data_IF_925815353416
#
_entry.id   IF_925815353416
#
_cell.length_a   1.000
_cell.length_b   1.000
_cell.length_c   1.000
_cell.angle_alpha   90.00
_cell.angle_beta   90.00
_cell.angle_gamma   90.00
#
_symmetry.space_group_name_H-M   'P 1'
#
loop_
_entity.id
_entity.type
_entity.pdbx_description
1 polymer ?
#
# COMPACT_ATOMS: atom_id res chain seq x y z
N UNK A 1 -13.57 -4.28 42.39
CA UNK A 1 -12.70 -4.37 41.30
C UNK A 1 -13.00 -3.40 40.40
N UNK A 2 -12.43 -2.58 40.28
CA UNK A 2 -13.32 -0.97 39.62
C UNK A 2 -14.04 -1.35 38.22
N UNK A 3 -14.65 -0.77 37.62
CA UNK A 3 -15.22 -1.08 36.15
C UNK A 3 -14.95 -0.22 35.43
N UNK A 4 -14.04 -0.45 34.14
CA UNK A 4 -13.92 0.14 33.63
C UNK A 4 -14.55 0.33 32.07
N UNK A 5 -15.33 1.38 31.93
CA UNK A 5 -16.14 1.49 31.08
C UNK A 5 -15.70 1.84 29.92
N UNK A 6 -15.44 1.28 28.81
CA UNK A 6 -15.00 1.93 27.39
C UNK A 6 -16.02 2.03 26.58
N UNK A 7 -16.37 3.33 25.76
CA UNK A 7 -17.04 3.63 24.40
C UNK A 7 -16.55 4.24 23.19
N UNK A 8 -16.55 3.38 22.11
CA UNK A 8 -16.05 3.99 20.96
C UNK A 8 -16.15 4.73 20.17
N UNK A 9 -15.77 6.15 19.49
CA UNK A 9 -16.32 7.16 18.71
C UNK A 9 -16.03 6.91 17.50
N UNK A 10 -16.39 7.33 16.59
CA UNK A 10 -16.33 6.97 15.77
C UNK A 10 -15.71 8.71 14.94
N UNK A 11 -14.54 8.49 14.08
CA UNK A 11 -13.60 9.49 14.08
C UNK A 11 -13.73 9.92 12.08
N UNK A 12 -13.89 9.01 11.62
CA UNK A 12 -14.40 8.86 10.04
C UNK A 12 -15.37 7.77 9.50
N UNK A 13 -15.85 8.30 8.56
CA UNK A 13 -16.81 6.95 7.60
C UNK A 13 -16.63 6.91 6.49
N UNK A 14 -16.90 5.94 5.37
CA UNK A 14 -16.43 5.73 4.42
C UNK A 14 -15.49 5.83 3.85
N UNK A 15 -14.54 5.09 4.03
CA UNK A 15 -12.82 5.20 3.64
C UNK A 15 -13.20 3.70 3.36
N UNK A 16 -12.71 3.56 1.88
CA UNK A 16 -13.16 1.87 1.83
C UNK A 16 -11.79 1.49 1.81
N UNK A 17 -11.65 0.39 2.38
CA UNK A 17 -10.79 -0.58 2.10
C UNK A 17 -9.14 -0.17 3.35
N UNK A 18 -8.99 0.48 4.45
CA UNK A 18 -8.30 1.24 4.64
C UNK A 18 -7.32 0.23 5.70
N UNK A 19 -6.11 0.31 5.29
CA UNK A 19 -4.76 -0.66 5.13
C UNK A 19 -3.90 -0.22 6.34
N UNK A 20 -3.91 1.69 6.16
CA UNK A 20 -3.02 2.26 7.18
C UNK A 20 -3.47 3.36 7.98
N UNK A 21 -3.20 3.66 9.54
CA UNK A 21 -3.40 4.69 10.25
C UNK A 21 -2.22 5.41 10.77
N UNK A 22 -2.04 6.11 10.37
CA UNK A 22 -0.61 6.82 11.05
C UNK A 22 -0.95 8.41 11.64
N UNK A 23 0.10 9.23 12.17
CA UNK A 23 -0.69 10.49 12.58
C UNK A 23 1.15 11.30 12.09
N UNK A 24 0.91 12.36 11.69
CA UNK A 24 2.16 13.14 11.94
C UNK A 24 1.78 14.94 11.98
N UNK A 25 2.44 15.55 11.80
CA UNK A 25 2.53 17.13 11.59
C UNK A 25 2.79 17.47 10.16
N UNK A 26 2.20 17.68 9.60
CA UNK A 26 2.14 18.83 7.97
C UNK A 26 3.13 20.09 7.92
N UNK A 27 4.47 19.88 6.93
CA UNK A 27 5.59 21.00 7.16
C UNK A 27 4.91 22.27 6.77
N UNK A 28 5.24 23.06 7.90
CA UNK A 28 4.60 24.57 7.89
C UNK A 28 3.10 24.75 8.87
N UNK A 29 2.83 23.43 9.32
CA UNK A 29 1.41 23.50 10.34
C UNK A 29 2.27 23.09 11.91
N UNK A 30 1.59 23.28 12.85
CA UNK A 30 1.75 22.77 14.34
C UNK A 30 0.66 21.71 15.02
N UNK A 31 -0.48 21.45 14.08
CA UNK A 31 -1.28 20.46 14.78
C UNK A 31 -0.77 19.09 14.05
N UNK A 32 -1.07 18.20 14.87
CA UNK A 32 -0.86 16.73 14.64
C UNK A 32 -2.18 16.64 13.69
N UNK A 33 -2.27 15.62 12.41
CA UNK A 33 -3.00 14.88 11.79
C UNK A 33 -3.35 13.74 11.53
N UNK A 34 -4.62 12.82 11.32
CA UNK A 34 -4.20 12.16 11.25
C UNK A 34 -4.31 11.28 9.73
N UNK A 35 -3.92 10.41 9.71
CA UNK A 35 -3.67 9.85 8.29
C UNK A 35 -4.29 8.75 8.29
N UNK A 36 -4.75 8.29 6.85
CA UNK A 36 -5.70 7.14 6.49
C UNK A 36 -5.36 6.83 5.05
N UNK A 37 -4.31 5.62 4.86
CA UNK A 37 -3.94 4.97 3.64
C UNK A 37 -4.89 4.08 3.28
N UNK A 38 -5.78 3.91 1.90
CA UNK A 38 -6.78 2.89 1.55
C UNK A 38 -5.11 1.76 0.63
N UNK A 39 -6.39 0.64 0.60
CA UNK A 39 -5.58 -0.40 0.47
C UNK A 39 -5.65 0.07 -1.56
N UNK A 40 -6.60 0.80 -2.32
CA UNK A 40 -6.76 0.71 -3.29
C UNK A 40 -5.49 2.32 -3.51
N UNK A 41 -5.11 2.92 -3.03
CA UNK A 41 -3.86 3.68 -3.22
C UNK A 41 -4.07 4.86 -2.83
N UNK A 42 -5.03 5.79 -2.31
CA UNK A 42 -5.63 6.56 -1.54
C UNK A 42 -5.14 7.13 -0.57
N UNK A 43 -4.76 7.91 -0.20
CA UNK A 43 -4.29 8.57 1.16
C UNK A 43 -4.93 9.49 1.64
N UNK A 44 -5.64 9.69 2.47
CA UNK A 44 -6.13 10.87 3.34
C UNK A 44 -5.78 11.56 4.56
N UNK A 45 -6.28 13.01 4.72
CA UNK A 45 -5.58 13.05 6.48
C UNK A 45 -6.62 13.95 6.95
N UNK A 46 -7.09 13.98 8.00
CA UNK A 46 -8.43 14.66 8.65
C UNK A 46 -7.79 15.34 9.05
N UNK A 47 -8.12 17.58 8.92
CA UNK A 47 -8.12 18.70 8.64
C UNK A 47 -9.31 19.27 9.02
N UNK A 48 -9.25 19.63 10.64
CA UNK A 48 -10.27 20.44 10.72
C UNK A 48 -11.64 19.61 10.82
N UNK A 49 -11.75 18.48 10.82
CA UNK A 49 -12.99 17.93 10.92
C UNK A 49 -13.38 17.17 9.75
N UNK A 50 -12.33 17.37 8.49
CA UNK A 50 -12.99 17.45 7.26
C UNK A 50 -11.42 15.90 6.40
N UNK A 51 -12.39 15.63 5.64
CA UNK A 51 -11.69 14.66 5.16
C UNK A 51 -10.96 15.36 4.06
N UNK A 52 -9.45 15.26 3.61
CA UNK A 52 -8.83 16.06 2.95
C UNK A 52 -7.56 14.71 1.85
N UNK A 53 -7.75 14.83 0.81
CA UNK A 53 -6.82 13.85 -0.05
C UNK A 53 -5.34 14.99 0.23
N UNK A 54 -4.33 13.29 0.54
CA UNK A 54 -3.11 13.98 0.46
C UNK A 54 -2.06 13.47 -0.54
N UNK A 55 -2.79 12.23 -0.90
CA UNK A 55 -2.11 11.45 -2.04
C UNK A 55 -2.93 10.35 -2.82
N UNK A 56 -2.92 10.47 -4.42
CA UNK A 56 -3.54 9.38 -4.82
C UNK A 56 -2.72 8.63 -5.80
N UNK A 57 -2.51 7.43 -5.61
CA UNK A 57 -1.34 6.31 -6.34
C UNK A 57 -2.29 5.62 -7.38
N UNK A 58 -3.59 5.23 -6.70
CA UNK A 58 -4.50 4.29 -7.21
C UNK A 58 -4.18 3.71 -9.04
N UNK A 59 -3.10 4.49 -9.70
CA UNK A 59 -2.77 4.70 -11.05
C UNK A 59 -1.18 3.83 -11.63
N UNK A 60 -0.66 3.51 -10.17
CA UNK A 60 0.85 2.68 -9.71
C UNK A 60 0.07 1.49 -8.96
N UNK A 61 -0.96 1.40 -8.58
CA UNK A 61 -1.42 -0.03 -7.91
C UNK A 61 -1.78 -0.72 -8.81
N UNK A 62 -0.88 -2.09 -8.60
CA UNK A 62 -1.81 -3.43 -9.66
C UNK A 62 -3.31 -3.01 -9.27
N UNK A 63 -3.80 -3.76 -10.20
CA UNK A 63 -5.55 -3.63 -10.58
C UNK A 63 -5.52 -5.11 -9.34
N UNK A 64 -6.45 -4.70 -8.16
CA UNK A 64 -6.75 -5.97 -7.28
C UNK A 64 -7.90 -6.50 -8.28
N UNK A 65 -7.30 -7.73 -7.83
CA UNK A 65 -8.48 -9.03 -8.65
C UNK A 65 -10.11 -9.16 -7.80
N UNK A 66 -10.90 -9.38 -8.10
CA UNK A 66 -11.99 -9.53 -7.64
C UNK A 66 -12.35 -11.12 -7.95
N UNK A 67 -13.41 -11.59 -7.05
CA UNK A 67 -13.70 -12.76 -7.07
C UNK A 67 -14.14 -13.23 -8.27
N UNK A 68 -14.96 -12.45 -9.06
CA UNK A 68 -15.57 -12.20 -10.50
C UNK A 68 -13.85 -12.81 -11.43
N UNK A 69 -12.91 -12.32 -11.41
CA UNK A 69 -12.11 -12.52 -11.84
C UNK A 69 -10.86 -13.46 -11.82
N UNK A 70 -11.35 -14.62 -10.55
CA UNK A 70 -10.35 -15.72 -10.26
C UNK A 70 -9.22 -15.36 -9.95
N UNK A 71 -9.12 -14.50 -9.25
CA UNK A 71 -7.58 -14.01 -8.36
C UNK A 71 -7.57 -14.92 -7.28
N UNK A 72 -8.91 -15.06 -6.56
CA UNK A 72 -8.77 -16.41 -5.33
C UNK A 72 -9.51 -16.42 -5.05
N UNK A 73 -9.82 -17.46 -4.87
CA UNK A 73 -11.08 -18.63 -4.22
C UNK A 73 -11.66 -17.82 -2.78
N UNK A 74 -11.01 -17.03 -2.16
CA UNK A 74 -11.38 -16.45 -0.79
C UNK A 74 -11.83 -14.93 -1.26
N UNK A 75 -11.95 -14.75 -2.35
CA UNK A 75 -12.56 -13.48 -2.51
C UNK A 75 -11.82 -11.93 -2.24
N UNK A 76 -10.70 -12.88 -1.71
CA UNK A 76 -9.45 -11.81 -1.13
C UNK A 76 -8.07 -11.22 -1.75
N UNK A 77 -7.84 -10.18 -1.86
CA UNK A 77 -6.45 -9.82 -2.72
C UNK A 77 -5.79 -8.63 -1.55
N UNK A 78 -4.59 -9.18 -1.29
CA UNK A 78 -3.58 -8.69 -0.16
C UNK A 78 -3.02 -7.75 -1.00
N UNK A 79 -2.81 -7.37 -2.18
CA UNK A 79 -1.84 -6.69 -3.21
C UNK A 79 -2.46 -5.35 -2.92
N UNK A 80 -2.13 -4.04 -3.40
CA UNK A 80 -2.17 -2.58 -2.77
C UNK A 80 -1.31 -1.94 -2.50
N UNK A 81 -1.69 -0.60 -1.60
CA UNK A 81 -0.69 0.32 -0.91
C UNK A 81 -0.67 -0.89 0.64
N UNK A 82 0.18 -0.89 0.76
CA UNK A 82 -0.08 -1.48 2.10
C UNK A 82 0.99 -1.10 3.49
N UNK A 83 1.72 -0.53 3.40
CA UNK A 83 2.69 0.75 3.92
C UNK A 83 2.80 2.34 4.04
N UNK A 84 2.57 3.02 5.26
CA UNK A 84 2.62 4.19 4.82
C UNK A 84 3.42 4.79 6.05
N UNK A 85 4.36 5.63 5.91
CA UNK A 85 5.66 6.25 7.16
C UNK A 85 6.54 7.53 6.47
N UNK A 86 6.36 8.07 7.90
CA UNK A 86 6.45 9.47 8.03
C UNK A 86 8.36 9.51 8.40
N UNK A 87 8.85 10.39 7.88
CA UNK A 87 10.36 10.34 8.35
C UNK A 87 9.85 10.77 9.72
N UNK A 88 10.76 10.83 10.64
CA UNK A 88 10.69 11.46 12.19
C UNK A 88 10.70 12.91 12.01
N UNK A 89 10.99 13.47 10.80
CA UNK A 89 11.33 14.89 10.63
C UNK A 89 10.62 14.95 9.87
N UNK A 90 9.79 14.77 9.30
CA UNK A 90 8.89 14.72 8.09
C UNK A 90 8.44 16.29 8.49
N UNK A 91 7.89 16.61 9.50
CA UNK A 91 7.32 18.42 9.41
C UNK A 91 8.80 19.23 8.87
N UNK A 92 9.49 18.78 8.91
CA UNK A 92 10.78 19.55 8.33
C UNK A 92 11.16 19.29 7.15
N UNK A 93 11.57 18.06 6.81
CA UNK A 93 11.99 17.70 5.41
C UNK A 93 10.85 17.17 4.09
N UNK A 94 9.77 17.14 4.83
CA UNK A 94 8.51 16.65 3.44
C UNK A 94 8.35 14.90 3.18
N UNK A 95 9.94 14.10 3.92
CA UNK A 95 9.75 12.85 3.38
C UNK A 95 9.21 11.97 3.84
N UNK A 96 8.37 11.05 3.41
CA UNK A 96 7.80 9.93 3.65
C UNK A 96 8.08 8.48 2.87
N UNK A 97 7.80 7.46 3.06
CA UNK A 97 7.94 6.22 2.51
C UNK A 97 6.12 5.87 2.37
N UNK A 98 6.35 4.85 1.25
CA UNK A 98 5.15 4.07 0.68
C UNK A 98 5.62 2.68 0.71
N UNK A 99 4.96 1.64 0.32
CA UNK A 99 4.99 0.43 0.47
C UNK A 99 3.95 -0.49 -0.50
N UNK A 100 3.94 -0.59 -1.54
CA UNK A 100 2.36 -0.86 -2.49
C UNK A 100 2.69 -1.71 -3.50
N UNK A 101 1.93 -2.82 -4.21
CA UNK A 101 2.48 -3.89 -4.91
C UNK A 101 2.19 -3.14 -6.76
N UNK A 102 2.63 -3.40 -7.33
CA UNK A 102 2.76 -2.41 -8.72
C UNK A 102 2.82 -4.21 -9.89
N UNK A 103 2.51 -3.69 -10.97
CA UNK A 103 2.05 -5.00 -11.80
C UNK A 103 3.36 -5.76 -11.91
N UNK A 104 3.69 -6.87 -12.46
CA UNK A 104 4.60 -7.35 -12.67
C UNK A 104 5.63 -7.22 -14.09
N UNK A 105 4.60 -6.46 -14.90
CA UNK A 105 5.35 -5.63 -16.21
C UNK A 105 6.07 -4.66 -15.74
N UNK A 106 5.64 -3.77 -14.85
CA UNK A 106 6.52 -2.99 -14.58
C UNK A 106 7.96 -2.79 -14.80
N UNK A 107 8.60 -4.00 -14.03
CA UNK A 107 9.63 -3.73 -13.07
C UNK A 107 10.80 -5.00 -13.71
N UNK A 108 12.07 -4.98 -13.27
CA UNK A 108 13.26 -5.74 -13.99
C UNK A 108 12.44 -7.45 -13.45
N UNK A 109 12.33 -7.93 -14.64
CA UNK A 109 12.02 -9.38 -14.42
C UNK A 109 10.41 -10.01 -14.51
N UNK A 110 9.85 -9.12 -14.80
CA UNK A 110 8.70 -9.06 -15.36
C UNK A 110 7.82 -9.71 -15.95
N UNK A 111 6.55 -11.18 -15.38
CA UNK A 111 6.02 -11.47 -15.78
C UNK A 111 5.40 -11.33 -17.71
N UNK A 112 5.65 -11.89 -18.57
CA UNK A 112 4.89 -12.24 -19.80
C UNK A 112 3.24 -12.29 -19.17
N UNK A 113 2.42 -11.73 -19.94
CA UNK A 113 0.75 -12.15 -19.60
C UNK A 113 0.26 -13.18 -19.92
N UNK A 114 1.37 -14.05 -20.48
CA UNK A 114 0.64 -15.41 -20.68
C UNK A 114 0.98 -16.16 -19.87
N UNK A 115 1.57 -16.23 -18.64
CA UNK A 115 1.50 -17.14 -17.10
C UNK A 115 0.84 -16.21 -16.09
N UNK A 116 -0.42 -16.98 -15.76
CA UNK A 116 -0.58 -16.44 -14.48
C UNK A 116 -0.93 -17.71 -13.91
N UNK A 117 0.12 -18.48 -12.57
CA UNK A 117 0.07 -18.93 -12.03
C UNK A 117 -1.54 -19.20 -11.22
N UNK A 118 -1.87 -20.12 -11.47
CA UNK A 118 -2.78 -20.65 -10.19
C UNK A 118 -2.74 -20.92 -9.03
N UNK A 119 -2.37 -19.86 -7.89
CA UNK A 119 -2.05 -19.96 -6.46
C UNK A 119 -3.12 -20.85 -5.94
N UNK A 120 -4.35 -21.63 -6.02
CA UNK A 120 -4.96 -22.39 -5.60
C UNK A 120 -4.79 -24.09 -6.59
N UNK A 121 -3.52 -23.94 -7.49
CA UNK A 121 -3.38 -25.53 -8.33
C UNK A 121 -1.61 -26.07 -7.29
N UNK A 122 -1.97 -26.81 -6.40
CA UNK A 122 -0.51 -27.49 -5.90
C UNK A 122 0.59 -27.60 -7.04
N UNK A 123 0.07 -28.16 -8.74
CA UNK A 123 0.68 -28.64 -9.38
C UNK A 123 1.63 -27.31 -10.02
N UNK A 124 1.00 -26.01 -9.79
CA UNK A 124 1.71 -24.82 -10.18
C UNK A 124 2.61 -24.17 -9.08
N UNK A 125 2.83 -25.32 -7.31
CA UNK A 125 3.88 -24.52 -7.07
C UNK A 125 4.88 -25.31 -7.14
N UNK A 126 5.72 -25.04 -8.15
CA UNK A 126 6.89 -25.05 -8.75
C UNK A 126 7.63 -24.40 -7.50
N UNK A 127 8.45 -25.61 -6.70
CA UNK A 127 9.55 -25.06 -5.85
C UNK A 127 10.65 -24.22 -6.40
N UNK A 128 10.97 -24.15 -7.73
CA UNK A 128 12.06 -23.88 -8.53
C UNK A 128 11.85 -22.37 -8.63
N UNK A 129 11.05 -21.59 -7.67
CA UNK A 129 11.18 -20.44 -7.43
C UNK A 129 12.28 -19.87 -6.90
N UNK A 130 13.29 -20.32 -5.85
CA UNK A 130 14.36 -19.31 -5.92
C UNK A 130 14.97 -19.57 -6.50
N UNK A 131 14.71 -19.57 -7.95
CA UNK A 131 15.35 -19.25 -9.33
C UNK A 131 15.69 -17.62 -9.86
N UNK A 132 16.72 -17.12 -9.81
CA UNK A 132 16.13 -15.51 -10.36
C UNK A 132 15.58 -15.35 -11.76
N UNK A 133 15.35 -16.32 -12.47
CA UNK A 133 14.60 -16.53 -13.67
C UNK A 133 13.32 -16.59 -13.38
N UNK A 134 12.87 -17.16 -11.85
CA UNK A 134 11.55 -17.43 -11.80
C UNK A 134 10.52 -16.26 -12.20
N UNK A 135 9.26 -16.61 -12.06
CA UNK A 135 7.83 -15.88 -12.88
C UNK A 135 7.56 -15.89 -11.06
N UNK A 136 7.06 -14.62 -11.19
CA UNK A 136 6.19 -14.18 -10.13
C UNK A 136 4.96 -12.96 -10.43
N UNK A 137 4.14 -13.11 -9.64
CA UNK A 137 2.85 -12.63 -9.87
C UNK A 137 3.18 -11.10 -9.59
N UNK A 138 3.72 -10.53 -8.84
CA UNK A 138 3.50 -8.77 -8.72
C UNK A 138 4.69 -8.32 -8.15
N UNK A 139 5.38 -6.91 -7.92
CA UNK A 139 6.47 -6.82 -7.28
C UNK A 139 5.92 -6.00 -6.16
N UNK A 140 6.39 -6.41 -5.13
CA UNK A 140 6.13 -4.92 -3.71
C UNK A 140 7.40 -3.88 -4.13
N UNK A 141 7.02 -2.68 -3.86
CA UNK A 141 8.00 -1.89 -4.15
C UNK A 141 7.99 -0.75 -2.91
N UNK A 142 9.02 -0.69 -2.48
CA UNK A 142 9.17 0.52 -1.52
C UNK A 142 10.12 1.40 -1.65
N UNK A 143 9.17 2.99 -1.96
CA UNK A 143 9.42 4.06 -1.97
C UNK A 143 9.52 5.36 -1.40
N UNK A 144 10.54 6.10 -1.38
CA UNK A 144 11.09 7.48 -0.78
C UNK A 144 9.98 8.57 -1.85
N UNK A 145 9.27 9.41 -0.93
CA UNK A 145 8.55 10.40 -1.52
C UNK A 145 8.83 11.35 -0.69
N UNK A 146 8.76 12.58 -1.24
CA UNK A 146 8.57 14.01 -0.22
C UNK A 146 7.53 15.07 -1.00
N UNK A 147 6.98 15.66 0.35
CA UNK A 147 5.87 16.54 0.03
C UNK A 147 6.79 17.87 -0.47
N UNK A 148 6.58 18.56 -1.18
CA UNK A 148 6.78 19.67 -2.01
C UNK A 148 6.28 21.23 -0.87
N UNK A 149 6.77 21.98 -1.03
CA UNK A 149 6.17 23.24 -0.80
C UNK A 149 5.30 24.02 -1.60
N UNK A 150 4.77 23.34 -2.56
CA UNK A 150 3.60 23.63 -3.20
C UNK A 150 2.27 22.93 -2.66
N UNK A 151 2.57 21.90 -1.92
CA UNK A 151 1.55 20.82 -1.43
C UNK A 151 1.19 19.98 -1.87
N UNK A 152 2.26 19.61 -3.18
CA UNK A 152 2.28 17.92 -4.08
C UNK A 152 2.79 17.39 -3.49
N UNK A 153 2.63 15.62 -3.39
CA UNK A 153 4.02 14.83 -3.25
C UNK A 153 4.63 14.43 -4.89
N UNK A 154 5.42 14.13 -4.17
CA UNK A 154 6.39 13.95 -5.76
C UNK A 154 7.26 12.49 -5.21
N UNK A 155 7.58 11.35 -5.98
CA UNK A 155 8.16 10.07 -5.96
C UNK A 155 10.06 10.64 -5.84
N UNK A 156 10.77 10.40 -5.34
CA UNK A 156 11.79 10.73 -5.22
C UNK A 156 13.17 9.47 -5.67
N UNK A 157 12.49 8.56 -5.70
CA UNK A 157 13.35 6.90 -5.58
C UNK A 157 12.76 5.92 -5.16
N UNK A 158 12.85 4.89 -6.05
CA UNK A 158 12.51 3.48 -5.48
C UNK A 158 13.97 3.14 -4.44
N UNK A 159 13.53 2.46 -3.22
CA UNK A 159 14.08 1.71 -2.17
C UNK A 159 14.71 0.08 -2.41
N UNK A 160 13.34 -0.41 -2.61
CA UNK A 160 13.38 -1.87 -2.55
C UNK A 160 11.93 -2.38 -3.78
N UNK A 161 12.89 -3.38 -4.52
CA UNK A 161 11.70 -4.42 -4.95
C UNK A 161 11.77 -5.66 -4.89
N UNK A 162 10.45 -6.02 -4.50
CA UNK A 162 10.65 -7.59 -4.02
C UNK A 162 9.46 -8.13 -4.82
N UNK A 163 10.34 -8.77 -5.42
CA UNK A 163 9.43 -10.22 -6.55
C UNK A 163 8.34 -11.02 -5.83
N UNK A 164 6.60 -10.97 -6.17
CA UNK A 164 5.83 -11.75 -5.23
C UNK A 164 5.48 -12.94 -6.16
N UNK A 165 5.53 -14.06 -5.44
CA UNK A 165 4.79 -15.38 -6.62
C UNK A 165 3.82 -15.40 -6.43
N UNK A 166 2.64 -14.78 -5.38
CA UNK A 166 1.41 -14.67 -5.28
C UNK A 166 1.28 -13.55 -4.60
N UNK A 167 -0.25 -13.17 -5.01
CA UNK A 167 -1.31 -12.53 -4.47
C UNK A 167 -1.72 -11.94 -3.12
N UNK A 168 -1.35 -13.33 -2.39
CA UNK A 168 -1.28 -13.00 -0.51
C UNK A 168 -0.19 -12.93 -0.58
N UNK A 169 0.07 -13.01 0.91
CA UNK A 169 1.17 -13.18 1.85
C UNK A 169 1.81 -11.97 1.59
N UNK A 170 1.26 -10.76 1.37
CA UNK A 170 2.35 -9.90 1.13
C UNK A 170 2.76 -8.82 2.04
N UNK A 171 2.04 -8.66 3.28
CA UNK A 171 2.60 -8.12 4.38
C UNK A 171 3.80 -7.92 4.76
N UNK A 172 4.88 -6.70 4.26
CA UNK A 172 6.29 -6.60 5.01
C UNK A 172 5.60 -5.46 6.36
N UNK A 173 5.61 -6.20 7.38
CA UNK A 173 5.76 -5.41 8.60
C UNK A 173 6.68 -5.15 9.16
#
# INVERSE_FOLDING_TARGET
MTKVKVSLRPIVHNVNLPTVLKTTILPGESTERLFIATQLGEIFYIGDGVIKTFLDIRHLIIKLGTFEEGVSSSGYDERGLLGLAFHPQFYQNGLFYLHYSVAGTQGPGAFSEQFKPNPCDPKTLNLKWFNRNTQYDHIDTVEEWTLQSNGQAQKRRTLLNVRRPFFNHNGVN
#
